data_IF_209868267359
#
_entry.id   IF_209868267359
#
_cell.length_a   1.000
_cell.length_b   1.000
_cell.length_c   1.000
_cell.angle_alpha   90.00
_cell.angle_beta   90.00
_cell.angle_gamma   90.00
#
_symmetry.space_group_name_H-M   'P 1'
#
loop_
_entity.id
_entity.type
_entity.pdbx_description
1 polymer ?
#
# COMPACT_ATOMS: atom_id res chain seq x y z
N UNK A 1 38.32 -0.60 -1.56
CA UNK A 1 37.90 -0.79 -3.31
C UNK A 1 37.19 -1.73 -3.25
N UNK A 2 35.87 -1.72 -3.43
CA UNK A 2 35.00 -2.06 -4.17
C UNK A 2 33.85 -1.28 -4.30
N UNK A 3 33.13 -0.48 -5.34
CA UNK A 3 31.82 -0.29 -5.83
C UNK A 3 31.20 -1.20 -6.62
N UNK A 4 30.18 -1.38 -6.38
CA UNK A 4 29.01 -2.38 -7.39
C UNK A 4 28.11 -1.24 -7.36
N UNK A 5 27.64 -1.03 -8.89
CA UNK A 5 26.80 0.16 -9.27
C UNK A 5 25.12 -0.63 -8.70
N UNK A 6 24.34 -0.16 -8.87
CA UNK A 6 22.72 0.46 -9.27
C UNK A 6 22.65 -0.64 -10.68
N UNK A 7 21.51 -0.91 -10.91
CA UNK A 7 20.36 -1.09 -11.67
C UNK A 7 18.80 -1.12 -10.66
N UNK A 8 18.01 -0.60 -10.84
CA UNK A 8 17.26 0.17 -11.22
C UNK A 8 16.26 -1.31 -12.07
N UNK A 9 14.97 -1.52 -11.68
CA UNK A 9 14.03 -2.46 -11.94
C UNK A 9 12.60 -1.49 -12.34
N UNK A 10 13.08 -1.23 -13.76
CA UNK A 10 11.91 -0.53 -14.76
C UNK A 10 11.10 -1.87 -15.15
N UNK A 11 9.59 -0.99 -15.01
CA UNK A 11 8.83 -1.49 -16.18
C UNK A 11 8.52 -2.98 -16.41
N UNK A 12 6.76 -3.24 -15.94
CA UNK A 12 6.07 -4.07 -16.45
C UNK A 12 5.10 -3.66 -17.26
N UNK A 13 5.58 -3.13 -18.24
CA UNK A 13 4.64 -2.84 -19.38
C UNK A 13 3.45 -4.12 -20.28
N UNK A 14 2.19 -4.19 -19.63
CA UNK A 14 1.29 -5.20 -20.21
C UNK A 14 1.78 -4.77 -22.06
N UNK A 15 2.14 -6.14 -22.81
CA UNK A 15 1.96 -6.35 -24.06
C UNK A 15 2.00 -7.80 -24.67
N UNK A 16 0.25 -8.07 -24.66
CA UNK A 16 -0.41 -8.34 -26.10
C UNK A 16 0.30 -9.40 -26.78
N UNK A 17 -0.94 -10.47 -26.94
CA UNK A 17 -0.51 -12.00 -27.72
C UNK A 17 -0.41 -11.33 -29.05
N UNK A 18 0.21 -12.07 -29.86
CA UNK A 18 0.76 -12.17 -31.12
C UNK A 18 0.92 -13.75 -31.16
N UNK A 19 -0.15 -14.47 -31.64
CA UNK A 19 0.08 -15.70 -32.61
C UNK A 19 1.04 -15.67 -33.50
N UNK A 20 2.28 -16.43 -33.62
CA UNK A 20 3.52 -16.58 -34.30
C UNK A 20 2.57 -17.13 -35.87
N UNK A 21 2.41 -17.00 -36.69
CA UNK A 21 2.14 -17.00 -38.03
C UNK A 21 3.24 -18.20 -38.72
N UNK A 22 3.16 -19.17 -38.65
CA UNK A 22 3.83 -20.09 -39.78
C UNK A 22 3.53 -19.79 -40.75
N UNK A 23 4.83 -19.30 -41.51
CA UNK A 23 4.49 -18.92 -43.21
C UNK A 23 4.59 -20.20 -43.87
N UNK A 24 4.28 -21.46 -43.93
CA UNK A 24 4.46 -22.21 -45.14
C UNK A 24 4.96 -22.31 -46.03
N UNK A 25 6.44 -22.66 -46.89
CA UNK A 25 6.58 -21.87 -48.13
C UNK A 25 5.61 -22.67 -49.05
N UNK A 26 5.08 -21.97 -50.64
CA UNK A 26 4.37 -22.83 -50.91
C UNK A 26 5.43 -23.66 -51.74
N UNK A 27 4.84 -25.35 -51.99
CA UNK A 27 5.74 -25.61 -52.71
C UNK A 27 4.95 -26.14 -54.49
N UNK A 28 6.00 -25.22 -55.29
CA UNK A 28 5.98 -24.66 -56.37
C UNK A 28 5.65 -26.71 -57.24
N UNK A 29 5.04 -26.79 -58.17
CA UNK A 29 4.55 -28.10 -58.78
C UNK A 29 5.86 -28.06 -60.15
N UNK A 30 6.89 -29.19 -59.31
CA UNK A 30 7.71 -29.80 -60.78
C UNK A 30 7.72 -31.14 -60.51
N UNK A 31 6.47 -31.54 -61.61
CA UNK A 31 6.48 -33.09 -61.71
C UNK A 31 7.25 -33.05 -62.83
N UNK A 32 8.94 -33.49 -62.44
CA UNK A 32 9.52 -34.40 -62.72
C UNK A 32 9.07 -35.74 -62.59
N UNK A 33 8.94 -36.30 -64.00
CA UNK A 33 8.22 -37.89 -63.43
C UNK A 33 9.68 -38.94 -63.33
N UNK A 34 9.41 -39.41 -61.76
CA UNK A 34 10.38 -40.52 -61.33
C UNK A 34 9.98 -41.63 -61.99
N UNK A 35 10.64 -41.78 -62.92
CA UNK A 35 10.78 -43.36 -63.05
C UNK A 35 11.23 -44.20 -62.14
N UNK A 36 10.91 -45.06 -61.33
CA UNK A 36 11.34 -46.00 -60.31
C UNK A 36 12.25 -47.06 -61.22
N UNK A 37 13.31 -47.00 -61.27
CA UNK A 37 14.05 -48.26 -61.77
C UNK A 37 13.87 -49.73 -60.90
N UNK A 38 13.40 -50.72 -61.69
CA UNK A 38 12.79 -51.66 -60.69
C UNK A 38 14.18 -52.71 -60.42
N UNK A 39 13.59 -53.19 -59.56
CA UNK A 39 14.73 -54.31 -58.68
C UNK A 39 15.78 -54.24 -57.72
N UNK A 40 15.28 -53.13 -57.16
CA UNK A 40 15.91 -53.43 -55.30
C UNK A 40 14.82 -54.61 -54.50
N UNK A 41 15.15 -55.29 -54.14
CA UNK A 41 14.38 -56.83 -53.42
C UNK A 41 14.18 -56.05 -52.33
N UNK A 42 12.91 -56.22 -52.10
CA UNK A 42 12.74 -55.58 -50.56
C UNK A 42 13.52 -55.88 -49.78
N UNK A 43 14.97 -55.29 -48.99
CA UNK A 43 15.85 -55.71 -48.00
C UNK A 43 14.74 -55.76 -46.67
N UNK A 44 14.46 -56.92 -46.33
CA UNK A 44 13.41 -57.20 -44.91
C UNK A 44 14.02 -56.55 -44.26
N UNK A 45 13.61 -55.28 -44.17
CA UNK A 45 13.66 -54.34 -43.03
C UNK A 45 13.54 -54.91 -41.52
N UNK A 46 14.80 -55.61 -40.70
CA UNK A 46 14.37 -56.47 -39.83
C UNK A 46 13.30 -56.13 -38.94
N UNK A 47 12.00 -56.93 -38.75
CA UNK A 47 11.16 -56.15 -38.56
C UNK A 47 11.88 -56.26 -36.41
N UNK A 48 12.69 -56.89 -36.16
CA UNK A 48 13.22 -56.94 -34.87
C UNK A 48 13.86 -55.41 -34.66
N UNK A 49 14.58 -54.62 -35.62
CA UNK A 49 15.26 -53.90 -35.70
C UNK A 49 13.77 -52.48 -35.63
N UNK A 50 13.03 -52.68 -36.08
CA UNK A 50 11.91 -51.52 -36.06
C UNK A 50 11.33 -52.26 -34.69
N UNK A 51 10.89 -53.06 -34.18
CA UNK A 51 10.03 -52.94 -33.08
C UNK A 51 11.27 -52.87 -31.69
N UNK A 52 12.89 -52.61 -31.72
CA UNK A 52 13.60 -52.44 -31.06
C UNK A 52 13.34 -50.66 -31.17
N UNK A 53 13.64 -50.56 -32.12
CA UNK A 53 13.56 -48.61 -32.44
C UNK A 53 12.19 -48.06 -31.44
N UNK A 54 11.16 -48.58 -31.87
CA UNK A 54 9.94 -47.83 -30.91
C UNK A 54 9.73 -48.72 -29.34
N UNK A 55 10.14 -49.34 -29.19
CA UNK A 55 10.54 -49.33 -27.69
C UNK A 55 12.13 -48.35 -26.80
N UNK A 56 12.73 -48.36 -27.75
CA UNK A 56 13.92 -47.16 -27.22
C UNK A 56 13.12 -46.12 -27.20
N UNK A 57 12.59 -45.54 -27.90
CA UNK A 57 11.85 -44.35 -28.54
C UNK A 57 10.84 -44.16 -27.51
N UNK A 58 10.49 -45.22 -26.99
CA UNK A 58 9.17 -45.36 -26.13
C UNK A 58 9.66 -45.26 -24.37
N UNK A 59 10.65 -45.60 -24.37
CA UNK A 59 11.44 -45.54 -22.72
C UNK A 59 11.92 -44.35 -22.90
N UNK A 60 12.73 -43.25 -24.24
CA UNK A 60 13.16 -42.15 -23.69
C UNK A 60 11.98 -40.89 -23.57
N UNK A 61 10.90 -41.16 -24.34
CA UNK A 61 9.74 -41.15 -24.17
C UNK A 61 9.02 -40.71 -22.38
N UNK A 62 9.08 -41.76 -22.38
CA UNK A 62 9.30 -42.26 -20.42
C UNK A 62 9.90 -41.53 -19.53
N UNK A 63 11.37 -41.30 -19.60
CA UNK A 63 12.42 -41.00 -19.41
C UNK A 63 12.21 -39.21 -19.30
N UNK A 64 11.84 -38.70 -20.43
CA UNK A 64 11.96 -37.30 -20.32
C UNK A 64 10.19 -36.91 -19.58
N UNK A 65 9.48 -37.49 -19.48
CA UNK A 65 8.11 -37.60 -18.59
C UNK A 65 8.39 -37.34 -16.96
N UNK A 66 8.82 -38.78 -16.62
CA UNK A 66 9.47 -38.73 -15.50
C UNK A 66 10.09 -38.10 -14.93
N UNK A 67 11.22 -36.95 -15.61
CA UNK A 67 12.35 -36.25 -15.21
C UNK A 67 11.76 -34.62 -15.60
N UNK A 68 10.39 -34.87 -15.99
CA UNK A 68 10.12 -33.36 -16.26
C UNK A 68 8.68 -33.87 -14.54
N UNK A 69 8.57 -34.64 -14.47
CA UNK A 69 7.34 -34.78 -13.38
C UNK A 69 8.27 -34.84 -11.84
N UNK A 70 9.05 -34.96 -11.78
CA UNK A 70 10.23 -34.77 -10.99
C UNK A 70 10.70 -33.77 -10.90
N UNK A 71 10.83 -32.84 -11.95
CA UNK A 71 11.06 -31.29 -11.91
C UNK A 71 10.00 -30.56 -11.01
N UNK A 72 8.98 -31.00 -11.60
CA UNK A 72 7.78 -29.97 -10.97
C UNK A 72 6.95 -30.21 -9.89
N UNK A 73 7.43 -31.62 -9.37
CA UNK A 73 7.68 -32.15 -7.82
C UNK A 73 8.30 -31.22 -6.97
N UNK A 74 9.58 -30.97 -7.23
CA UNK A 74 10.76 -30.55 -7.00
C UNK A 74 10.19 -28.62 -6.45
N UNK A 75 9.91 -28.21 -7.08
CA UNK A 75 9.79 -27.20 -7.91
C UNK A 75 8.39 -26.64 -6.76
N UNK A 76 7.29 -27.52 -6.83
CA UNK A 76 5.99 -27.60 -6.03
C UNK A 76 6.16 -27.99 -4.69
N UNK A 77 7.30 -28.85 -4.09
CA UNK A 77 7.73 -29.17 -2.71
C UNK A 77 8.73 -27.43 -2.33
N UNK A 78 9.33 -26.76 -3.08
CA UNK A 78 10.08 -25.53 -2.98
C UNK A 78 9.27 -24.42 -2.48
N UNK A 79 7.91 -24.33 -3.58
CA UNK A 79 6.93 -23.09 -3.43
C UNK A 79 6.09 -23.42 -1.79
N UNK A 80 5.94 -24.92 -1.68
CA UNK A 80 4.98 -25.41 -0.23
C UNK A 80 5.68 -24.79 0.65
N UNK A 81 7.34 -25.19 0.87
CA UNK A 81 8.40 -24.77 1.87
C UNK A 81 8.57 -23.47 1.83
N UNK A 82 9.07 -22.37 0.77
CA UNK A 82 9.09 -21.25 0.90
C UNK A 82 7.56 -20.63 1.36
N UNK A 83 6.15 -20.95 0.92
CA UNK A 83 5.01 -20.39 1.41
C UNK A 83 4.92 -20.72 3.12
N UNK A 84 5.31 -22.06 3.50
CA UNK A 84 5.33 -22.19 4.89
C UNK A 84 6.34 -21.12 5.80
N UNK A 85 7.33 -21.18 5.15
CA UNK A 85 8.31 -19.75 5.75
C UNK A 85 7.59 -18.70 6.27
N UNK A 86 7.72 -18.17 4.86
CA UNK A 86 6.40 -16.82 4.92
C UNK A 86 4.84 -17.09 6.11
N UNK A 87 4.54 -18.10 5.64
CA UNK A 87 3.40 -17.98 7.09
C UNK A 87 4.11 -18.06 8.42
N UNK A 88 5.37 -18.91 8.47
CA UNK A 88 5.78 -18.42 9.91
C UNK A 88 5.83 -16.97 10.25
N UNK A 89 6.90 -16.86 9.14
CA UNK A 89 7.38 -15.52 9.38
C UNK A 89 6.24 -14.27 9.93
N UNK A 90 5.58 -14.64 8.87
CA UNK A 90 4.02 -13.83 9.51
C UNK A 90 3.63 -13.73 10.64
N UNK A 91 3.64 -15.21 11.12
CA UNK A 91 3.02 -15.39 12.52
C UNK A 91 3.21 -15.10 13.88
N UNK A 92 4.89 -15.21 13.73
CA UNK A 92 5.66 -15.25 15.17
C UNK A 92 6.65 -14.13 14.85
N UNK A 93 6.82 -13.66 13.70
CA UNK A 93 8.08 -13.05 13.79
C UNK A 93 7.51 -11.44 13.24
N UNK A 94 6.52 -11.16 13.84
CA UNK A 94 5.90 -9.77 13.95
C UNK A 94 7.00 -8.51 14.41
N UNK A 95 7.44 -8.04 13.48
CA UNK A 95 8.30 -6.70 14.54
C UNK A 95 7.03 -6.10 15.60
N UNK A 96 7.14 -5.63 16.42
CA UNK A 96 6.30 -4.74 16.92
C UNK A 96 5.81 -3.64 16.22
N UNK A 97 4.34 -3.77 15.86
CA UNK A 97 3.99 -1.83 14.91
C UNK A 97 3.64 -1.18 16.11
N UNK A 98 4.31 0.16 15.65
CA UNK A 98 3.70 1.58 16.26
C UNK A 98 2.54 1.01 15.89
N UNK A 99 1.71 1.67 16.69
CA UNK A 99 0.52 2.44 17.05
C UNK A 99 0.23 3.49 16.49
N UNK A 100 -0.83 3.73 16.02
CA UNK A 100 -1.29 4.75 15.31
C UNK A 100 -1.18 6.01 16.12
N UNK A 101 -0.81 7.19 16.16
CA UNK A 101 -0.86 7.94 17.54
C UNK A 101 -1.01 9.52 16.82
N UNK A 102 -1.04 9.01 15.75
CA UNK A 102 -1.15 10.68 14.35
C UNK A 102 -2.70 10.41 14.08
N UNK A 103 -3.32 11.74 14.36
CA UNK A 103 -4.37 12.38 13.19
C UNK A 103 -4.03 12.33 11.85
N UNK A 104 -5.50 12.29 10.87
CA UNK A 104 -5.31 12.41 9.53
C UNK A 104 -4.76 13.56 9.37
N UNK A 105 -4.73 14.70 9.78
CA UNK A 105 -4.08 15.71 9.69
C UNK A 105 -2.75 15.79 9.97
N UNK A 106 -2.44 15.60 10.82
CA UNK A 106 -1.06 15.54 11.25
C UNK A 106 -0.04 14.53 9.95
N UNK A 107 -0.79 13.79 9.73
CA UNK A 107 -0.32 12.33 8.78
C UNK A 107 -0.23 13.20 7.39
N UNK A 108 -1.30 14.03 7.00
CA UNK A 108 -1.39 14.63 5.97
C UNK A 108 -0.24 15.54 5.70
N UNK A 109 -0.08 16.82 6.59
CA UNK A 109 1.08 17.52 6.75
C UNK A 109 2.19 17.26 6.72
N UNK A 110 2.94 16.23 7.31
CA UNK A 110 3.95 14.95 7.33
C UNK A 110 4.06 14.65 5.69
N UNK A 111 2.99 14.31 5.01
CA UNK A 111 3.24 14.04 3.78
C UNK A 111 3.41 15.45 3.06
N UNK A 112 2.45 16.77 2.72
CA UNK A 112 2.54 17.58 2.49
C UNK A 112 4.17 18.36 2.49
N UNK A 113 4.72 18.34 3.89
CA UNK A 113 5.81 18.61 4.27
C UNK A 113 7.73 17.93 3.58
N UNK A 114 7.28 16.40 3.61
CA UNK A 114 8.40 16.15 2.73
C UNK A 114 8.29 16.16 0.90
N UNK A 115 6.95 16.37 0.36
CA UNK A 115 6.97 16.62 -0.95
C UNK A 115 7.52 18.07 -1.77
N UNK A 116 6.78 18.98 -0.11
CA UNK A 116 7.30 20.52 -0.86
C UNK A 116 8.88 20.49 -0.51
N UNK A 117 9.35 20.13 0.71
CA UNK A 117 10.73 20.61 0.96
C UNK A 117 11.72 19.01 1.49
N UNK A 118 12.10 18.20 0.72
CA UNK A 118 12.44 17.12 0.87
C UNK A 118 13.60 17.19 1.60
N UNK A 119 14.72 18.47 0.96
CA UNK A 119 15.67 18.66 1.79
C UNK A 119 15.76 18.72 3.08
N UNK A 120 15.05 19.46 3.58
CA UNK A 120 14.87 20.20 4.86
C UNK A 120 13.97 19.11 5.80
N UNK A 121 13.14 18.90 5.21
CA UNK A 121 12.00 17.80 5.98
C UNK A 121 12.84 15.97 5.36
N UNK A 122 13.86 15.84 6.01
CA UNK A 122 13.83 14.43 5.43
C UNK A 122 13.17 13.62 6.72
N UNK A 123 13.17 12.29 6.86
CA UNK A 123 12.52 11.54 7.39
C UNK A 123 13.03 11.48 8.86
N UNK A 124 14.17 11.93 9.42
CA UNK A 124 15.20 11.91 10.21
C UNK A 124 14.50 13.03 11.22
N UNK A 125 14.72 14.56 10.70
CA UNK A 125 13.90 15.60 11.05
C UNK A 125 12.31 15.78 11.05
N UNK A 126 11.58 14.66 10.22
CA UNK A 126 10.51 14.45 10.81
C UNK A 126 10.08 13.74 12.06
N UNK A 127 10.74 12.24 12.61
CA UNK A 127 10.49 12.10 13.50
C UNK A 127 10.97 12.67 15.06
N UNK A 128 11.74 13.73 14.34
CA UNK A 128 12.02 14.33 15.67
C UNK A 128 10.65 15.84 16.28
N UNK A 129 10.11 16.10 15.01
CA UNK A 129 9.03 17.29 15.76
C UNK A 129 7.71 16.54 15.47
N UNK A 130 7.43 14.86 14.91
CA UNK A 130 6.30 14.05 15.43
C UNK A 130 6.44 13.20 16.40
N UNK A 131 5.80 12.65 17.43
CA UNK A 131 5.93 11.54 18.25
C UNK A 131 6.09 10.31 17.26
N UNK A 132 6.56 10.26 16.54
CA UNK A 132 6.48 8.89 15.60
C UNK A 132 8.05 8.00 15.33
N UNK A 133 8.21 7.12 15.14
CA UNK A 133 9.92 6.54 14.70
C UNK A 133 10.27 6.96 12.92
N UNK A 134 11.30 7.20 13.13
CA UNK A 134 11.51 7.55 11.59
C UNK A 134 11.28 6.11 10.71
N UNK A 135 10.85 4.70 11.28
CA UNK A 135 10.29 4.03 10.91
C UNK A 135 8.67 4.26 10.25
N UNK A 136 8.47 5.16 11.66
CA UNK A 136 6.83 4.91 11.21
C UNK A 136 6.59 6.18 10.30
N UNK A 137 7.47 7.35 9.84
CA UNK A 137 7.62 8.22 9.19
C UNK A 137 7.78 7.42 7.61
N UNK A 138 8.73 7.24 7.21
CA UNK A 138 8.70 6.17 6.25
C UNK A 138 7.69 5.10 6.18
N UNK A 139 6.59 4.89 6.95
CA UNK A 139 5.58 3.95 6.27
C UNK A 139 4.55 4.96 6.01
N UNK A 140 4.27 5.57 6.97
CA UNK A 140 3.43 6.94 6.27
C UNK A 140 3.54 7.42 4.45
N UNK A 141 5.00 7.95 4.56
CA UNK A 141 5.27 8.56 3.08
C UNK A 141 5.10 7.10 2.11
N UNK A 142 5.26 5.92 2.81
CA UNK A 142 5.31 4.93 1.96
C UNK A 142 3.41 4.93 0.87
N UNK A 143 3.01 4.54 2.26
CA UNK A 143 1.16 4.67 2.39
C UNK A 143 0.52 5.65 1.21
N UNK A 144 0.09 4.80 0.57
CA UNK A 144 -0.71 5.75 -0.14
C UNK A 144 -2.03 6.01 0.02
N UNK A 145 -2.38 5.69 1.38
CA UNK A 145 -3.99 5.39 1.89
C UNK A 145 -4.37 7.36 1.69
N UNK A 146 -5.27 7.37 0.87
CA UNK A 146 -6.29 8.81 0.90
C UNK A 146 -7.40 8.08 1.11
N UNK A 147 -8.06 8.70 2.42
CA UNK A 147 -9.35 9.02 2.78
C UNK A 147 -10.54 9.28 1.88
N UNK A 148 -11.50 8.37 1.22
CA UNK A 148 -12.42 8.53 0.36
C UNK A 148 -14.18 9.78 0.59
N UNK A 149 -13.21 9.77 1.95
CA UNK A 149 -14.84 10.18 2.95
C UNK A 149 -14.32 11.03 3.99
N UNK A 150 -15.43 12.10 4.36
CA UNK A 150 -15.07 12.74 5.93
C UNK A 150 -15.28 11.70 6.71
N UNK A 151 -16.81 10.56 6.72
CA UNK A 151 -16.87 9.70 8.03
C UNK A 151 -15.61 8.70 8.31
N UNK A 152 -14.62 8.42 7.05
CA UNK A 152 -12.98 7.68 7.14
C UNK A 152 -12.18 8.35 8.05
N UNK A 153 -12.09 9.51 8.00
CA UNK A 153 -10.93 10.69 8.59
C UNK A 153 -11.73 11.10 10.04
N UNK A 154 -13.09 11.08 10.44
CA UNK A 154 -13.73 11.31 11.55
C UNK A 154 -13.36 9.56 12.81
N UNK A 155 -13.75 8.62 12.25
CA UNK A 155 -13.53 7.05 12.59
C UNK A 155 -12.01 6.96 12.67
N UNK A 156 -11.01 7.54 11.94
CA UNK A 156 -9.63 7.36 12.33
C UNK A 156 -9.58 8.12 13.39
N UNK A 157 -9.64 9.35 13.56
CA UNK A 157 -9.15 10.32 15.02
C UNK A 157 -9.95 9.65 15.85
N UNK A 158 -11.39 8.92 16.35
CA UNK A 158 -12.02 8.77 17.21
C UNK A 158 -10.81 7.60 18.10
N UNK A 159 -10.53 6.68 16.61
CA UNK A 159 -9.77 5.50 17.18
C UNK A 159 -8.39 6.32 17.64
N UNK A 160 -7.42 7.13 17.06
CA UNK A 160 -6.31 7.86 17.55
C UNK A 160 -6.66 8.40 18.67
N UNK A 161 -7.79 9.38 19.34
CA UNK A 161 -7.66 9.75 20.81
C UNK A 161 -8.04 8.12 21.49
N UNK A 162 -9.19 7.21 20.76
CA UNK A 162 -8.99 6.13 22.49
C UNK A 162 -7.61 5.55 22.22
N UNK A 163 -6.54 5.63 21.68
CA UNK A 163 -5.19 5.31 21.97
C UNK A 163 -4.79 6.27 23.02
N UNK A 164 -5.12 7.70 23.05
CA UNK A 164 -4.39 8.48 23.93
C UNK A 164 -5.03 8.57 25.02
N UNK A 165 -6.75 8.15 24.97
CA UNK A 165 -6.98 7.84 26.42
C UNK A 165 -5.97 6.60 27.43
N UNK A 166 -5.60 5.82 26.43
CA UNK A 166 -5.04 4.29 26.75
C UNK A 166 -4.00 4.85 27.47
N UNK A 167 -2.33 5.36 26.65
CA UNK A 167 -1.62 6.15 26.71
C UNK A 167 -1.83 7.02 28.10
N UNK A 168 -2.70 7.78 28.64
CA UNK A 168 -2.93 8.70 29.75
C UNK A 168 -2.98 7.75 30.84
N UNK A 169 -3.89 6.55 30.74
CA UNK A 169 -4.37 5.42 31.71
C UNK A 169 -2.83 4.76 32.42
N UNK A 170 -2.66 4.36 31.35
CA UNK A 170 -0.91 3.72 31.28
C UNK A 170 0.22 4.70 32.61
N UNK A 171 -0.06 5.99 31.82
CA UNK A 171 0.91 6.99 32.58
C UNK A 171 -0.04 7.14 33.71
N UNK A 172 -1.14 7.09 34.60
CA UNK A 172 -1.32 7.45 35.27
C UNK A 172 -1.43 6.39 36.70
N UNK A 173 -1.36 5.63 35.91
CA UNK A 173 -1.62 3.85 36.59
C UNK A 173 -0.18 3.35 37.14
N UNK A 174 0.60 4.20 38.13
CA UNK A 174 2.11 3.68 38.65
C UNK A 174 1.68 2.71 39.54
N UNK A 175 2.26 1.46 38.50
CA UNK A 175 2.60 0.11 38.83
C UNK A 175 1.78 -0.96 37.74
N UNK A 176 0.95 -0.62 37.26
CA UNK A 176 -0.29 -1.69 36.70
C UNK A 176 0.27 -1.80 35.33
N UNK A 177 0.54 -3.45 35.41
CA UNK A 177 0.75 -4.59 34.39
C UNK A 177 0.25 -4.22 33.30
N UNK A 178 0.10 -3.43 32.25
CA UNK A 178 -0.76 -3.07 31.50
C UNK A 178 0.22 -2.77 30.06
N UNK A 179 -0.03 -3.99 28.80
CA UNK A 179 0.45 -4.61 28.14
C UNK A 179 1.39 -3.32 27.07
N UNK A 180 2.28 -2.59 27.83
CA UNK A 180 3.43 -1.87 27.10
C UNK A 180 4.01 -1.92 25.98
N UNK A 181 3.50 -3.23 25.66
CA UNK A 181 4.41 -4.02 24.73
C UNK A 181 3.77 -2.27 23.02
N UNK A 182 2.90 -2.33 23.51
CA UNK A 182 1.97 -1.40 22.48
C UNK A 182 2.44 -0.05 22.31
N UNK A 183 2.84 0.61 23.35
CA UNK A 183 3.30 2.03 23.38
C UNK A 183 5.06 2.28 23.79
N UNK A 184 5.44 1.19 23.67
CA UNK A 184 6.75 0.52 23.95
C UNK A 184 7.91 1.60 23.08
N UNK A 185 7.34 2.23 22.03
CA UNK A 185 8.35 2.56 21.12
C UNK A 185 7.87 4.60 21.68
N UNK A 186 6.89 4.98 22.22
CA UNK A 186 6.43 6.18 22.65
C UNK A 186 7.88 6.24 23.88
N UNK A 187 7.13 5.57 24.60
CA UNK A 187 8.10 5.89 26.31
C UNK A 187 9.34 5.29 26.00
N UNK A 188 9.70 4.15 25.49
CA UNK A 188 11.39 4.50 25.37
C UNK A 188 12.14 5.19 24.24
N UNK A 189 11.20 5.86 23.40
CA UNK A 189 11.83 6.95 22.43
C UNK A 189 11.82 8.05 23.46
N UNK A 190 11.43 8.27 24.50
CA UNK A 190 11.23 9.28 25.13
C UNK A 190 10.45 10.87 24.13
N UNK A 191 9.78 10.36 22.91
CA UNK A 191 9.27 11.19 22.49
C UNK A 191 7.72 11.70 22.81
N UNK A 192 6.97 11.40 24.51
CA UNK A 192 6.06 12.11 25.11
C UNK A 192 5.67 13.21 25.25
N UNK A 193 6.84 14.31 24.86
CA UNK A 193 6.79 15.61 24.83
C UNK A 193 6.36 16.09 23.74
N UNK A 194 6.28 15.12 22.15
CA UNK A 194 5.67 15.75 21.04
C UNK A 194 4.36 15.37 20.70
N UNK A 195 3.64 14.69 21.62
CA UNK A 195 2.27 14.18 21.79
C UNK A 195 1.60 15.64 21.64
N UNK A 196 1.74 16.15 21.92
CA UNK A 196 1.24 17.59 21.53
C UNK A 196 0.73 17.95 20.38
N UNK A 197 2.18 17.75 19.12
CA UNK A 197 1.88 17.79 17.63
C UNK A 197 1.31 16.63 16.88
N UNK A 198 0.99 15.64 17.86
CA UNK A 198 -0.02 14.66 17.21
C UNK A 198 -1.17 14.81 16.43
N UNK A 199 -1.68 16.41 16.71
CA UNK A 199 -2.26 16.73 16.19
C UNK A 199 -2.35 17.65 14.65
N UNK A 200 -1.26 17.44 14.73
CA UNK A 200 -0.99 18.77 13.28
C UNK A 200 0.18 19.87 14.35
N UNK A 201 0.94 20.50 13.64
CA UNK A 201 1.36 21.58 13.78
C UNK A 201 1.10 22.92 13.54
N UNK A 202 0.48 23.76 14.38
CA UNK A 202 -0.87 24.66 13.53
C UNK A 202 0.15 25.63 12.77
N UNK A 203 1.30 26.05 13.11
CA UNK A 203 2.54 27.27 12.31
C UNK A 203 3.16 26.40 11.04
N UNK A 204 3.13 25.38 10.97
CA UNK A 204 3.09 24.42 9.50
C UNK A 204 2.08 24.49 8.23
N UNK A 205 2.60 24.29 7.23
CA UNK A 205 1.74 24.67 6.01
C UNK A 205 0.92 23.24 5.89
N UNK A 206 -0.09 23.05 6.03
CA UNK A 206 -0.88 21.91 5.69
C UNK A 206 -1.30 22.06 4.53
N UNK A 207 -1.14 20.37 3.62
CA UNK A 207 -2.02 20.70 2.34
C UNK A 207 -4.05 20.64 1.95
N UNK A 208 -4.23 21.66 1.42
CA UNK A 208 -5.55 22.25 1.93
C UNK A 208 -6.55 20.87 1.50
N UNK A 209 -7.37 20.74 1.94
CA UNK A 209 -8.29 19.29 2.10
C UNK A 209 -9.30 19.30 0.65
N UNK A 210 -9.51 18.62 -0.22
CA UNK A 210 -9.84 18.53 -1.29
C UNK A 210 -11.45 18.98 -1.42
N UNK A 211 -11.80 19.05 0.08
CA UNK A 211 -12.77 19.84 0.37
C UNK A 211 -12.94 21.39 0.35
N UNK A 212 -11.90 21.73 0.57
CA UNK A 212 -11.95 23.25 0.62
C UNK A 212 -11.51 23.98 -0.58
N UNK A 213 -10.76 23.17 -1.74
CA UNK A 213 -10.95 23.92 -2.75
C UNK A 213 -12.44 24.01 -3.60
N UNK A 214 -13.43 23.40 -3.12
CA UNK A 214 -15.11 23.58 -3.63
C UNK A 214 -15.86 24.91 -2.94
N UNK A 215 -14.96 25.06 -1.67
CA UNK A 215 -15.65 26.59 -1.11
C UNK A 215 -15.00 27.85 -1.99
N UNK A 216 -13.65 27.56 -1.81
CA UNK A 216 -13.05 28.38 -3.87
C UNK A 216 -13.98 28.71 -4.89
N UNK A 217 -14.78 27.39 -5.10
CA UNK A 217 -15.34 27.34 -6.76
C UNK A 217 -16.62 27.75 -6.28
N UNK A 218 -17.27 27.85 -4.95
CA UNK A 218 -18.39 28.05 -4.44
C UNK A 218 -18.64 29.70 -4.94
N UNK A 219 -17.22 29.99 -3.93
CA UNK A 219 -17.50 31.55 -4.43
C UNK A 219 -17.17 32.42 -5.79
N UNK A 220 -16.59 31.37 -6.72
CA UNK A 220 -16.86 31.81 -7.77
C UNK A 220 -17.64 31.72 -8.55
N UNK A 221 -18.84 31.10 -8.30
CA UNK A 221 -20.01 30.79 -8.79
C UNK A 221 -21.02 31.46 -8.37
N UNK A 222 -20.99 32.83 -7.30
CA UNK A 222 -21.92 33.72 -6.98
C UNK A 222 -21.90 34.95 -8.89
N UNK A 223 -20.90 34.35 -9.92
CA UNK A 223 -21.28 34.95 -11.04
C UNK A 223 -22.26 34.62 -11.96
N UNK A 224 -23.64 34.98 -11.37
CA UNK A 224 -24.95 35.31 -11.84
C UNK A 224 -25.46 34.17 -11.77
N UNK A 225 -26.26 33.61 -10.99
CA UNK A 225 -27.41 33.50 -10.63
C UNK A 225 -28.95 33.67 -11.31
N UNK A 226 -28.99 33.22 -12.80
CA UNK A 226 -29.87 33.49 -13.91
C UNK A 226 -31.51 33.57 -13.32
N UNK A 227 -31.59 34.44 -13.95
CA UNK A 227 -33.36 34.96 -13.53
C UNK A 227 -34.38 34.27 -12.75
N UNK A 228 -33.80 32.74 -13.67
CA UNK A 228 -35.03 31.92 -13.46
C UNK A 228 -34.21 30.91 -12.14
N UNK A 229 -33.42 30.63 -11.11
CA UNK A 229 -32.42 29.73 -10.41
C UNK A 229 -33.30 30.85 -9.06
N UNK A 230 -32.86 32.81 -9.24
CA UNK A 230 -33.30 33.23 -8.20
C UNK A 230 -34.91 33.30 -7.56
N UNK A 231 -35.69 32.23 -8.21
CA UNK A 231 -37.47 32.39 -7.70
C UNK A 231 -37.18 30.98 -7.20
N UNK A 232 -36.30 29.89 -7.40
CA UNK A 232 -36.51 28.59 -6.79
C UNK A 232 -35.60 28.72 -5.62
N UNK A 233 -34.43 29.42 -5.25
CA UNK A 233 -33.88 30.35 -4.34
C UNK A 233 -34.23 31.14 -2.48
N UNK A 234 -35.12 31.77 -3.46
CA UNK A 234 -36.43 32.62 -2.22
C UNK A 234 -37.09 31.35 -1.27
N UNK A 235 -37.40 29.93 -1.42
CA UNK A 235 -38.10 29.35 -0.77
C UNK A 235 -37.23 28.71 0.42
N UNK A 236 -36.12 28.30 -0.33
CA UNK A 236 -35.56 26.80 0.57
C UNK A 236 -33.91 27.34 1.56
N UNK A 237 -33.65 28.43 1.82
CA UNK A 237 -32.24 29.05 2.35
C UNK A 237 -32.47 28.81 3.83
N UNK A 238 -33.42 28.99 4.39
CA UNK A 238 -33.45 29.15 6.10
C UNK A 238 -33.22 28.25 6.94
N UNK A 239 -33.86 26.61 6.05
CA UNK A 239 -33.72 25.21 6.98
C UNK A 239 -32.31 24.73 6.93
N UNK A 240 -31.65 25.11 5.50
CA UNK A 240 -30.00 24.38 5.68
C UNK A 240 -28.76 25.06 6.29
N UNK A 241 -28.68 26.45 6.29
CA UNK A 241 -28.00 27.11 6.83
C UNK A 241 -28.34 27.28 8.59
N UNK A 242 -29.54 26.87 9.30
CA UNK A 242 -29.35 26.65 10.50
C UNK A 242 -29.00 24.93 11.33
N UNK A 243 -29.17 24.08 10.07
CA UNK A 243 -28.67 22.90 11.06
C UNK A 243 -26.99 22.53 10.80
N UNK A 244 -26.17 23.35 9.34
CA UNK A 244 -25.11 23.24 9.38
C UNK A 244 -24.26 24.09 10.65
N UNK A 245 -24.85 24.88 10.82
CA UNK A 245 -24.06 25.76 12.25
C UNK A 245 -24.21 24.98 13.32
N UNK A 246 -25.21 24.18 13.40
CA UNK A 246 -25.30 23.38 14.66
C UNK A 246 -24.62 22.21 14.62
N UNK A 247 -23.87 21.60 13.62
CA UNK A 247 -23.31 20.56 13.38
C UNK A 247 -22.22 21.28 13.73
N UNK A 248 -21.39 22.40 13.29
CA UNK A 248 -19.76 23.04 13.43
C UNK A 248 -19.89 23.54 14.95
N UNK A 249 -20.95 23.88 15.76
CA UNK A 249 -20.45 24.60 16.68
C UNK A 249 -20.65 22.66 17.78
N UNK A 250 -21.29 21.75 17.52
CA UNK A 250 -20.98 20.95 18.56
C UNK A 250 -19.73 19.76 18.48
N UNK A 251 -18.85 20.18 17.14
CA UNK A 251 -18.06 19.51 16.76
C UNK A 251 -16.76 20.30 17.47
N UNK A 252 -16.62 21.91 17.70
CA UNK A 252 -15.75 22.65 18.15
C UNK A 252 -15.37 22.28 19.61
N UNK A 253 -16.73 22.12 20.44
CA UNK A 253 -16.60 21.98 21.64
C UNK A 253 -15.58 20.48 22.15
N UNK A 254 -16.02 19.65 21.38
CA UNK A 254 -15.61 18.01 21.61
C UNK A 254 -13.80 18.15 20.96
N UNK A 255 -13.57 19.04 20.39
CA UNK A 255 -12.15 19.56 20.06
C UNK A 255 -11.49 20.07 21.03
N UNK A 256 -11.90 21.08 21.78
CA UNK A 256 -11.74 22.10 22.57
C UNK A 256 -11.02 21.12 24.29
N UNK A 257 -12.18 19.82 24.04
CA UNK A 257 -11.99 19.75 25.12
C UNK A 257 -10.59 18.40 25.34
N UNK A 258 -10.16 18.22 23.78
CA UNK A 258 -9.38 17.03 23.60
C UNK A 258 -8.24 18.17 23.30
N UNK A 259 -8.21 19.25 23.38
CA UNK A 259 -7.47 20.31 23.18
C UNK A 259 -7.22 20.43 25.03
N UNK A 260 -7.88 20.66 25.88
CA UNK A 260 -7.58 21.09 27.31
C UNK A 260 -6.91 19.42 28.00
N UNK A 261 -7.34 18.11 27.14
CA UNK A 261 -6.46 16.86 27.51
C UNK A 261 -5.33 17.00 27.18
N UNK A 262 -5.16 17.51 26.25
CA UNK A 262 -3.19 17.63 25.86
C UNK A 262 -2.53 18.25 26.68
N UNK A 263 -3.12 19.40 27.05
CA UNK A 263 -2.25 20.20 28.05
C UNK A 263 -2.00 19.94 29.50
N UNK A 264 -2.81 18.76 29.70
CA UNK A 264 -3.07 18.77 31.38
C UNK A 264 -2.01 17.23 31.18
N UNK A 265 -1.55 16.30 29.92
CA UNK A 265 -0.63 15.42 30.08
C UNK A 265 0.79 16.21 29.89
N UNK A 266 1.16 17.28 29.18
CA UNK A 266 2.12 18.02 29.28
C UNK A 266 2.79 18.85 30.25
N UNK A 267 1.92 18.83 31.29
CA UNK A 267 2.19 19.53 32.66
C UNK A 267 2.96 18.17 33.51
N UNK A 268 2.51 17.28 33.45
CA UNK A 268 2.25 15.82 34.15
C UNK A 268 4.05 15.38 33.68
N UNK A 269 4.33 15.70 32.36
CA UNK A 269 5.83 14.97 31.64
C UNK A 269 7.00 16.60 32.41
N UNK A 270 6.52 17.24 33.61
CA UNK A 270 7.18 18.67 33.44
C UNK A 270 7.62 18.37 35.07
N UNK A 271 7.12 17.77 35.82
CA UNK A 271 7.18 17.31 37.24
C UNK A 271 8.52 16.64 37.62
N UNK A 272 9.74 16.41 36.77
CA UNK A 272 10.48 15.13 36.76
C UNK A 272 11.72 15.91 36.51
#
# INVERSE_FOLDING_TARGET
>A
MARVKLHRIAELSLLFLRPFSVSYPALGRGRRRFVPDSRQEPEELDHEAIEDFIMESGSRARDIREASDAMLQKDFHRQKVHLKQKIMARKHFKKPQEINLLTWEAKEQIRYLHNKFPDEWTPEALAESFPVSREGVLRILQSSYTPRTQDEIVKHNIRVAAHWRQLRDLLKMKGGQTDSANFRHVLDTGKLPLMLNAGGLPSLPVSRKPGDALEDAHQQRDRQIGIFESIVAGSCRDKVKEVTLKLEQGQREKGEENLKLLKDIAVVGKCR
#
